data_IF_590458308916
#
_entry.id   IF_590458308916
#
_cell.length_a   1.000
_cell.length_b   1.000
_cell.length_c   1.000
_cell.angle_alpha   90.00
_cell.angle_beta   90.00
_cell.angle_gamma   90.00
#
_symmetry.space_group_name_H-M   'P 1'
#
loop_
_entity.id
_entity.type
_entity.pdbx_description
1 polymer ?
#
# COMPACT_ATOMS: atom_id res chain seq x y z
N UNK A 1 -33.59 20.25 56.47
CA UNK A 1 -33.72 20.00 54.32
C UNK A 1 -32.68 19.26 54.47
N UNK A 2 -32.70 17.75 54.82
CA UNK A 2 -31.65 16.97 54.45
C UNK A 2 -31.68 15.89 53.21
N UNK A 3 -30.68 15.73 52.56
CA UNK A 3 -31.22 14.85 51.23
C UNK A 3 -30.09 14.02 51.56
N UNK A 4 -30.77 12.79 51.39
CA UNK A 4 -30.77 11.13 50.92
C UNK A 4 -29.96 10.83 49.74
N UNK A 5 -28.36 10.45 49.59
CA UNK A 5 -28.22 9.58 48.06
C UNK A 5 -28.68 8.72 47.65
N UNK A 6 -29.08 8.53 46.87
CA UNK A 6 -29.69 7.25 46.22
C UNK A 6 -28.59 6.63 45.93
N UNK A 7 -29.14 4.73 45.88
CA UNK A 7 -27.74 4.32 45.46
C UNK A 7 -28.52 3.85 43.89
N UNK A 8 -27.61 3.70 43.29
CA UNK A 8 -27.78 3.22 41.66
C UNK A 8 -27.27 1.72 41.30
N UNK A 9 -28.15 0.86 41.28
CA UNK A 9 -27.85 -0.47 40.71
C UNK A 9 -27.54 -0.76 39.18
N UNK A 10 -26.16 -0.84 38.84
CA UNK A 10 -25.90 -1.31 37.55
C UNK A 10 -26.56 -2.64 37.67
N UNK A 11 -27.35 -3.69 37.32
CA UNK A 11 -26.83 -5.05 36.85
C UNK A 11 -26.26 -5.23 35.39
N UNK A 12 -24.94 -5.84 35.42
CA UNK A 12 -24.28 -6.55 34.14
C UNK A 12 -24.96 -7.86 33.83
N UNK A 13 -25.39 -8.01 31.94
CA UNK A 13 -26.16 -8.71 31.61
C UNK A 13 -24.82 -9.60 30.82
N UNK A 14 -24.61 -10.78 31.76
CA UNK A 14 -23.32 -11.75 30.61
C UNK A 14 -24.23 -11.86 29.68
N UNK A 15 -24.19 -11.91 28.20
CA UNK A 15 -24.33 -13.07 27.32
C UNK A 15 -23.34 -14.34 26.51
N UNK A 16 -24.54 -14.92 27.04
CA UNK A 16 -23.39 -16.36 26.54
C UNK A 16 -23.68 -17.08 25.15
N UNK A 17 -21.89 -17.19 24.61
CA UNK A 17 -21.75 -17.08 23.21
C UNK A 17 -21.68 -18.75 23.13
N UNK A 18 -22.86 -18.80 22.31
CA UNK A 18 -22.82 -20.37 21.99
C UNK A 18 -21.59 -20.63 20.97
N UNK A 19 -20.85 -21.77 21.08
CA UNK A 19 -20.00 -22.30 20.39
C UNK A 19 -20.76 -23.53 19.22
N UNK A 20 -20.76 -22.93 18.02
CA UNK A 20 -20.77 -24.03 16.60
C UNK A 20 -19.70 -24.56 16.62
N UNK A 21 -19.56 -26.13 16.39
CA UNK A 21 -18.65 -26.80 16.12
C UNK A 21 -18.94 -26.80 14.73
N UNK A 22 -17.64 -26.89 14.16
CA UNK A 22 -17.56 -27.11 12.31
C UNK A 22 -17.43 -29.28 12.17
N UNK A 23 -18.30 -28.56 11.06
CA UNK A 23 -18.80 -29.93 10.47
C UNK A 23 -17.20 -30.42 9.94
N UNK A 24 -16.18 -31.98 9.63
CA UNK A 24 -15.18 -31.98 9.27
C UNK A 24 -15.74 -32.60 7.63
N UNK A 25 -15.44 -31.38 6.35
CA UNK A 25 -15.72 -32.00 5.01
C UNK A 25 -14.61 -33.27 5.07
N UNK A 26 -14.88 -34.22 3.93
CA UNK A 26 -14.99 -35.52 3.42
C UNK A 26 -13.79 -34.95 2.62
N UNK A 27 -12.50 -35.41 1.64
CA UNK A 27 -11.49 -35.19 0.88
C UNK A 27 -12.35 -36.50 -0.41
N UNK A 28 -13.09 -36.21 -1.35
CA UNK A 28 -12.99 -37.04 -2.63
C UNK A 28 -12.30 -37.20 -3.30
N UNK A 29 -11.21 -38.09 -3.41
CA UNK A 29 -10.47 -39.20 -3.91
C UNK A 29 -11.26 -38.75 -5.35
N UNK A 30 -10.00 -38.67 -6.78
CA UNK A 30 -10.46 -38.65 -7.97
C UNK A 30 -9.12 -39.25 -8.60
N UNK A 31 -8.77 -40.35 -8.97
CA UNK A 31 -8.15 -41.07 -9.94
C UNK A 31 -7.79 -40.38 -11.46
N UNK A 32 -7.40 -40.41 -12.38
CA UNK A 32 -6.34 -41.10 -12.69
C UNK A 32 -5.51 -40.70 -13.78
N UNK A 33 -4.47 -41.68 -14.24
CA UNK A 33 -3.82 -41.42 -15.45
C UNK A 33 -2.46 -40.84 -15.33
N UNK A 34 -1.16 -41.81 -15.43
CA UNK A 34 0.00 -41.72 -16.14
C UNK A 34 0.02 -41.56 -17.54
N UNK A 35 1.24 -40.94 -18.12
CA UNK A 35 1.42 -41.18 -19.52
C UNK A 35 3.11 -41.13 -19.53
N UNK A 36 4.07 -41.70 -19.80
CA UNK A 36 5.48 -41.12 -20.00
C UNK A 36 5.47 -40.59 -21.24
N UNK A 37 6.79 -40.10 -21.61
CA UNK A 37 7.69 -40.00 -23.01
C UNK A 37 8.62 -39.10 -22.57
N UNK A 38 10.09 -39.57 -22.47
CA UNK A 38 11.32 -39.23 -22.61
C UNK A 38 11.41 -38.71 -23.84
N UNK A 39 12.62 -37.92 -23.87
CA UNK A 39 12.98 -37.21 -25.35
C UNK A 39 13.81 -36.12 -24.96
N UNK A 40 14.97 -35.96 -24.74
CA UNK A 40 16.19 -35.35 -24.76
C UNK A 40 17.44 -36.26 -25.81
N UNK A 41 18.32 -35.27 -26.46
CA UNK A 41 18.59 -34.30 -26.25
C UNK A 41 19.45 -33.96 -27.96
N UNK A 42 19.38 -32.65 -28.56
CA UNK A 42 20.40 -32.38 -29.75
C UNK A 42 20.83 -31.29 -29.65
N UNK A 43 21.87 -30.79 -30.01
CA UNK A 43 23.16 -29.76 -29.97
C UNK A 43 23.31 -29.38 -31.17
N UNK A 44 23.55 -27.62 -31.63
CA UNK A 44 24.71 -27.63 -32.57
C UNK A 44 25.02 -26.04 -32.66
N UNK A 45 26.54 -25.66 -32.02
CA UNK A 45 26.95 -24.43 -31.75
C UNK A 45 26.91 -23.55 -33.20
N UNK A 46 26.83 -22.08 -32.23
CA UNK A 46 27.20 -20.77 -33.33
C UNK A 46 27.65 -19.93 -32.69
N UNK A 47 29.19 -19.27 -32.92
CA UNK A 47 29.82 -18.68 -32.50
C UNK A 47 28.94 -17.02 -33.29
N UNK A 48 29.27 -15.89 -33.62
CA UNK A 48 30.48 -15.38 -32.89
C UNK A 48 30.18 -13.76 -32.43
N UNK A 49 31.10 -12.83 -32.68
CA UNK A 49 30.57 -11.57 -31.54
C UNK A 49 30.21 -10.18 -31.57
N UNK A 50 29.99 -9.50 -30.89
CA UNK A 50 30.17 -7.82 -30.79
C UNK A 50 29.50 -7.37 -29.24
N UNK A 51 30.23 -6.96 -28.37
CA UNK A 51 30.34 -6.03 -27.48
C UNK A 51 30.25 -4.56 -28.19
N UNK A 52 29.43 -3.57 -28.51
CA UNK A 52 29.25 -2.00 -28.80
C UNK A 52 28.72 -1.42 -27.43
N UNK A 53 29.15 -0.67 -27.15
CA UNK A 53 28.98 0.20 -25.86
C UNK A 53 27.62 1.04 -25.52
N UNK A 54 26.96 0.96 -24.36
CA UNK A 54 26.48 1.90 -24.08
C UNK A 54 25.30 2.60 -24.39
N UNK A 55 23.90 1.43 -24.74
CA UNK A 55 22.53 2.72 -24.42
C UNK A 55 21.95 2.46 -23.43
N UNK A 56 21.93 3.52 -22.10
CA UNK A 56 21.49 3.56 -21.04
C UNK A 56 19.68 3.86 -21.06
N UNK A 57 18.93 2.72 -21.80
CA UNK A 57 17.67 2.90 -21.98
C UNK A 57 17.31 1.66 -21.78
N UNK A 58 16.57 1.53 -20.43
CA UNK A 58 15.18 0.85 -20.80
C UNK A 58 15.21 -0.04 -19.15
N UNK A 59 14.63 0.89 -18.48
CA UNK A 59 13.63 0.06 -17.11
C UNK A 59 12.92 -0.60 -17.56
N UNK A 60 12.57 -1.86 -17.73
CA UNK A 60 11.57 -2.66 -18.32
C UNK A 60 11.87 -4.08 -17.61
N UNK A 61 11.91 -3.96 -16.20
CA UNK A 61 11.57 -5.67 -15.91
C UNK A 61 10.10 -5.90 -14.79
N UNK A 62 9.28 -6.33 -15.63
CA UNK A 62 8.33 -6.58 -14.79
C UNK A 62 7.22 -7.59 -15.04
N UNK A 63 8.27 -8.73 -14.49
CA UNK A 63 7.44 -9.89 -13.73
C UNK A 63 7.94 -9.91 -12.29
N UNK A 64 7.73 -9.60 -11.82
CA UNK A 64 8.00 -9.42 -10.12
C UNK A 64 7.20 -8.17 -9.38
N UNK A 65 7.81 -8.54 -8.11
CA UNK A 65 6.99 -7.47 -6.94
C UNK A 65 8.09 -6.36 -6.81
N UNK A 66 7.41 -5.46 -6.81
CA UNK A 66 8.65 -4.12 -6.57
C UNK A 66 8.10 -3.31 -5.05
N UNK A 67 9.04 -2.65 -5.02
CA UNK A 67 8.75 -1.75 -4.07
C UNK A 67 8.06 -0.57 -4.03
N UNK A 68 6.76 -0.39 -2.96
CA UNK A 68 5.68 0.66 -3.36
C UNK A 68 6.13 2.03 -2.44
N UNK A 69 6.99 1.74 -1.30
CA UNK A 69 7.73 3.03 -0.76
C UNK A 69 7.32 2.06 0.87
N UNK A 70 7.26 3.25 1.45
CA UNK A 70 7.59 2.67 3.62
C UNK A 70 6.78 3.25 4.09
N UNK A 71 6.75 2.87 5.44
CA UNK A 71 6.07 3.89 5.99
C UNK A 71 6.37 3.52 7.88
N UNK A 72 6.49 4.54 8.94
CA UNK A 72 6.67 4.19 10.26
C UNK A 72 5.16 4.18 11.01
N UNK A 73 5.28 3.27 12.03
CA UNK A 73 3.99 2.90 12.48
C UNK A 73 4.51 2.47 14.14
N UNK A 74 3.45 2.50 14.86
CA UNK A 74 3.77 2.07 16.26
C UNK A 74 4.08 0.29 16.40
N UNK A 75 4.30 -0.01 17.08
CA UNK A 75 4.59 -1.74 17.02
C UNK A 75 3.74 -2.57 16.94
N UNK A 76 2.25 -2.22 17.77
CA UNK A 76 1.09 -2.61 17.83
C UNK A 76 0.96 -2.68 16.31
N UNK A 77 0.77 -2.07 15.85
CA UNK A 77 0.13 -2.11 13.80
C UNK A 77 1.04 -2.79 13.50
N UNK A 78 2.66 -2.81 13.06
CA UNK A 78 3.50 -3.39 12.89
C UNK A 78 3.66 -5.10 13.18
N UNK A 79 3.48 -5.35 14.44
CA UNK A 79 2.80 -6.93 14.62
C UNK A 79 1.89 -7.96 14.05
N UNK A 80 0.58 -6.28 13.79
CA UNK A 80 -0.37 -6.97 13.32
C UNK A 80 -0.29 -6.89 11.76
N UNK A 81 0.85 -6.25 10.99
CA UNK A 81 1.22 -6.03 9.72
C UNK A 81 2.02 -7.65 9.43
N UNK A 82 2.84 -7.76 10.12
CA UNK A 82 4.04 -9.17 10.21
C UNK A 82 3.25 -10.33 10.99
N UNK A 83 1.70 -10.50 11.16
CA UNK A 83 1.23 -12.03 11.28
C UNK A 83 0.65 -12.04 10.08
N UNK A 84 0.03 -11.66 9.44
CA UNK A 84 -0.85 -11.60 7.72
C UNK A 84 0.50 -11.15 6.77
N UNK A 85 0.99 -10.84 6.80
CA UNK A 85 2.39 -10.04 5.42
C UNK A 85 1.08 -8.91 5.00
N UNK A 86 0.31 -8.43 5.53
CA UNK A 86 -0.94 -7.73 4.79
C UNK A 86 -1.01 -6.08 6.05
N UNK A 87 -1.43 -5.55 3.93
CA UNK A 87 -1.86 -3.65 5.08
C UNK A 87 -3.28 -3.93 5.18
N UNK A 88 -3.06 -3.71 6.50
CA UNK A 88 -4.82 -2.75 7.10
C UNK A 88 -4.79 -1.81 7.47
N UNK A 89 -5.64 -0.94 7.15
CA UNK A 89 -6.19 0.25 7.25
C UNK A 89 -6.77 0.42 8.61
N UNK A 90 -6.43 0.61 10.15
CA UNK A 90 -7.03 1.07 10.87
C UNK A 90 -7.49 2.55 11.09
N UNK A 91 -8.45 2.96 11.04
CA UNK A 91 -8.70 4.63 10.83
C UNK A 91 -7.64 5.26 12.54
N UNK A 92 -8.50 4.80 13.82
CA UNK A 92 -8.11 5.01 15.10
C UNK A 92 -6.58 5.09 15.53
N UNK A 93 -5.59 4.26 14.85
CA UNK A 93 -4.44 4.23 14.22
C UNK A 93 -3.62 5.26 13.31
N UNK A 94 -4.00 5.75 12.77
CA UNK A 94 -3.77 6.46 11.48
C UNK A 94 -3.13 7.93 12.34
N UNK A 95 -1.76 8.07 12.17
CA UNK A 95 -1.19 9.33 12.46
C UNK A 95 -1.23 10.53 11.47
N UNK A 96 -1.32 11.26 12.21
CA UNK A 96 -1.62 12.83 11.08
C UNK A 96 -2.78 12.88 10.45
N UNK A 97 -2.78 13.67 9.72
CA UNK A 97 -4.55 14.06 8.91
C UNK A 97 -4.44 13.82 7.36
N UNK A 98 -5.40 13.92 7.06
CA UNK A 98 -5.76 12.82 5.94
C UNK A 98 -5.80 13.75 4.72
N UNK A 99 -4.52 14.07 4.33
CA UNK A 99 -4.36 15.42 3.51
C UNK A 99 -4.80 15.20 1.73
N UNK A 100 -4.69 13.94 1.75
CA UNK A 100 -5.51 13.27 0.19
C UNK A 100 -6.20 12.16 0.12
N UNK A 101 -6.74 12.18 1.35
CA UNK A 101 -8.26 10.94 1.31
C UNK A 101 -7.42 10.45 2.96
N UNK A 102 -8.52 9.07 2.83
CA UNK A 102 -8.61 7.67 3.56
C UNK A 102 -8.11 6.54 3.43
N UNK A 103 -7.00 6.03 3.81
CA UNK A 103 -6.11 4.62 3.57
C UNK A 103 -4.67 4.91 4.35
N UNK A 104 -3.67 3.93 3.62
CA UNK A 104 -2.43 4.04 3.81
C UNK A 104 -1.53 4.55 3.17
N UNK A 105 -0.76 5.56 4.36
CA UNK A 105 0.26 6.56 3.41
C UNK A 105 1.41 5.97 3.81
N UNK A 106 2.11 5.92 2.71
CA UNK A 106 3.57 5.87 2.55
C UNK A 106 4.51 7.10 1.99
N UNK A 107 5.91 7.03 2.92
CA UNK A 107 6.53 7.51 2.20
C UNK A 107 7.57 7.01 0.88
N UNK A 108 8.40 7.50 0.32
CA UNK A 108 9.47 6.96 -1.05
C UNK A 108 10.60 6.20 -0.69
N UNK A 109 11.07 6.37 0.61
CA UNK A 109 12.33 6.08 1.08
C UNK A 109 12.23 6.03 3.24
N UNK A 110 12.99 4.81 3.38
CA UNK A 110 12.70 4.40 4.42
C UNK A 110 12.99 5.75 6.28
N UNK A 111 12.44 5.29 6.86
CA UNK A 111 12.37 6.87 7.80
C UNK A 111 12.33 8.19 7.37
N UNK A 112 11.31 8.45 6.26
CA UNK A 112 10.95 9.88 5.75
C UNK A 112 10.14 10.59 6.34
N UNK A 113 9.38 9.57 6.53
CA UNK A 113 8.01 10.11 8.24
C UNK A 113 9.21 9.73 9.66
N UNK A 114 9.32 10.71 10.08
CA UNK A 114 9.96 10.34 11.43
C UNK A 114 8.63 10.17 12.19
N UNK A 115 8.90 9.02 12.89
CA UNK A 115 7.79 8.51 14.01
C UNK A 115 8.24 8.59 15.55
N UNK A 116 7.42 8.60 16.28
CA UNK A 116 8.21 8.40 17.72
C UNK A 116 9.11 7.43 18.48
N UNK A 117 9.76 7.52 19.31
CA UNK A 117 10.71 6.16 19.61
C UNK A 117 9.84 5.24 19.79
N UNK A 118 10.73 4.42 19.62
CA UNK A 118 9.82 2.73 19.62
C UNK A 118 9.24 2.41 18.48
N UNK A 119 9.10 3.26 17.53
CA UNK A 119 8.16 2.86 16.31
C UNK A 119 8.76 2.16 14.95
N UNK A 120 8.40 1.06 14.52
CA UNK A 120 8.50 0.40 13.91
C UNK A 120 8.47 1.03 12.78
N UNK A 121 9.36 0.36 11.35
CA UNK A 121 9.84 1.00 10.10
C UNK A 121 8.82 -0.80 9.22
N UNK A 122 8.40 -0.29 8.58
CA UNK A 122 7.64 -1.22 6.77
C UNK A 122 8.21 -0.78 6.12
N UNK A 123 8.44 -1.94 5.35
CA UNK A 123 8.87 -2.34 3.43
C UNK A 123 7.48 -2.52 3.28
N UNK A 124 7.05 -2.06 2.02
CA UNK A 124 5.27 -2.29 1.55
C UNK A 124 5.99 -2.50 0.19
N UNK A 125 5.80 -3.50 -0.99
CA UNK A 125 5.76 -4.48 -1.97
C UNK A 125 4.35 -4.57 -2.27
N UNK A 126 4.28 -4.63 -4.20
CA UNK A 126 3.03 -4.95 -4.40
C UNK A 126 3.88 -5.84 -5.96
N UNK A 127 2.75 -6.03 -6.51
CA UNK A 127 2.92 -6.99 -7.89
C UNK A 127 3.30 -5.37 -8.59
N UNK A 128 4.13 -5.50 -9.65
CA UNK A 128 4.50 -4.77 -10.21
C UNK A 128 3.82 -4.17 -11.76
N UNK A 129 3.43 -5.06 -11.92
CA UNK A 129 2.27 -5.01 -13.84
C UNK A 129 1.10 -4.49 -13.28
N UNK A 130 0.72 -4.71 -11.74
CA UNK A 130 -0.71 -4.27 -10.97
C UNK A 130 -0.09 -2.76 -10.70
N UNK A 131 0.85 -2.51 -10.12
CA UNK A 131 0.76 -1.03 -10.34
C UNK A 131 1.35 -0.31 -11.50
N UNK A 132 1.96 -0.68 -12.42
CA UNK A 132 2.29 -0.19 -13.54
C UNK A 132 0.80 0.29 -13.68
N UNK A 133 -0.62 -0.58 -13.87
CA UNK A 133 -1.28 -0.78 -14.76
C UNK A 133 -2.58 0.43 -13.63
N UNK A 134 -2.48 0.52 -12.61
CA UNK A 134 -3.12 1.32 -11.91
C UNK A 134 -3.08 2.52 -11.73
N UNK A 135 -4.23 3.75 -11.80
CA UNK A 135 -4.59 4.76 -11.83
C UNK A 135 -3.45 5.59 -10.71
N UNK A 136 -2.83 5.97 -11.10
CA UNK A 136 -2.11 7.48 -10.20
C UNK A 136 -2.58 8.87 -10.45
N UNK A 137 -2.91 9.12 -9.32
CA UNK A 137 -3.33 10.75 -9.00
C UNK A 137 -2.41 11.67 -8.44
N UNK A 138 -1.98 12.37 -8.85
CA UNK A 138 -1.17 13.50 -8.49
C UNK A 138 -2.03 14.57 -7.78
N UNK A 139 -2.42 15.00 -6.54
CA UNK A 139 -3.10 15.70 -6.27
C UNK A 139 -2.90 16.58 -5.84
N UNK A 140 -3.19 18.18 -6.47
CA UNK A 140 -2.16 19.70 -6.48
C UNK A 140 -3.33 20.08 -5.17
N UNK A 141 -1.91 21.03 -4.53
CA UNK A 141 -1.41 21.55 -3.51
C UNK A 141 -3.41 22.12 -3.25
N UNK A 142 -3.99 23.29 -4.38
CA UNK A 142 -4.95 23.51 -3.95
C UNK A 142 -6.16 22.72 -3.47
N UNK A 143 -6.61 21.45 -3.47
CA UNK A 143 -7.09 20.80 -3.04
C UNK A 143 -6.79 19.72 -2.14
N UNK A 144 -5.59 20.24 -1.01
CA UNK A 144 -5.22 19.46 0.10
C UNK A 144 -6.11 19.51 0.82
N UNK A 145 -6.03 18.54 1.94
CA UNK A 145 -7.01 18.53 3.16
C UNK A 145 -9.18 18.88 2.68
N UNK A 146 -8.83 18.81 1.70
CA UNK A 146 -10.25 18.97 1.30
C UNK A 146 -10.84 17.67 0.20
N UNK A 147 -11.05 16.52 0.41
CA UNK A 147 -11.67 15.56 -0.16
C UNK A 147 -12.93 15.64 -1.40
N UNK A 148 -13.60 16.38 -1.27
CA UNK A 148 -14.55 17.09 -2.18
C UNK A 148 -14.26 17.87 -3.34
N UNK A 149 -12.98 18.89 -2.72
CA UNK A 149 -12.21 19.62 -3.94
C UNK A 149 -11.16 18.60 -4.85
N UNK A 150 -10.82 17.49 -4.55
CA UNK A 150 -10.25 16.22 -4.79
C UNK A 150 -11.39 15.83 -5.73
N UNK A 151 -12.13 15.41 -5.71
CA UNK A 151 -12.98 14.95 -6.81
C UNK A 151 -13.90 15.23 -7.33
N UNK A 152 -13.56 17.37 -7.27
CA UNK A 152 -14.46 18.09 -8.25
C UNK A 152 -12.78 17.97 -9.38
N UNK A 153 -11.93 18.41 -8.63
CA UNK A 153 -10.22 18.60 -9.51
C UNK A 153 -10.60 17.07 -10.59
N UNK A 154 -10.54 15.96 -10.27
CA UNK A 154 -10.29 15.00 -10.74
C UNK A 154 -11.37 14.55 -11.53
N UNK A 155 -12.68 14.74 -11.73
CA UNK A 155 -13.73 15.19 -12.72
C UNK A 155 -13.63 16.15 -13.56
N UNK A 156 -12.97 16.78 -13.84
CA UNK A 156 -12.02 17.53 -14.72
C UNK A 156 -10.62 17.22 -15.18
N UNK A 157 -10.76 15.88 -14.83
CA UNK A 157 -9.27 15.35 -15.63
C UNK A 157 -9.57 14.05 -16.39
N UNK A 158 -9.17 13.93 -18.00
CA UNK A 158 -9.43 13.32 -18.97
C UNK A 158 -8.15 11.70 -18.53
N UNK A 159 -8.75 10.62 -18.56
CA UNK A 159 -7.87 8.99 -18.67
C UNK A 159 -8.56 8.58 -19.73
N UNK A 160 -8.01 7.80 -20.95
CA UNK A 160 -8.02 7.09 -21.96
C UNK A 160 -9.20 7.78 -22.79
N UNK A 161 -9.40 8.58 -22.88
CA UNK A 161 -10.14 9.62 -23.79
C UNK A 161 -11.55 9.85 -22.73
N UNK A 162 -11.54 9.54 -21.23
CA UNK A 162 -12.80 9.63 -20.99
C UNK A 162 -12.67 10.35 -19.70
N UNK A 163 -13.88 11.25 -19.32
CA UNK A 163 -13.43 11.94 -17.96
C UNK A 163 -13.08 10.94 -17.10
N UNK A 164 -12.50 11.31 -15.64
CA UNK A 164 -12.57 10.09 -14.71
C UNK A 164 -13.63 10.56 -14.13
N UNK A 165 -14.24 9.34 -13.56
CA UNK A 165 -15.15 9.10 -12.54
C UNK A 165 -14.70 8.96 -11.13
N UNK A 166 -16.02 9.13 -10.15
CA UNK A 166 -15.30 8.68 -8.80
C UNK A 166 -14.86 7.11 -8.45
N UNK A 167 -15.93 6.60 -9.52
CA UNK A 167 -15.25 4.79 -8.85
C UNK A 167 -13.74 4.61 -9.96
N UNK A 168 -13.12 5.66 -10.83
CA UNK A 168 -11.22 5.57 -11.06
C UNK A 168 -10.92 6.21 -10.02
N UNK A 169 -11.59 7.34 -9.45
CA UNK A 169 -10.41 8.05 -8.47
C UNK A 169 -10.88 7.43 -7.07
N UNK A 170 -11.39 6.97 -6.75
CA UNK A 170 -11.41 5.54 -5.75
C UNK A 170 -10.24 4.81 -5.46
N UNK A 171 -9.88 4.13 -6.61
CA UNK A 171 -9.14 3.27 -6.92
C UNK A 171 -7.93 3.60 -7.79
N UNK A 172 -7.91 5.34 -7.84
CA UNK A 172 -6.00 5.70 -7.90
C UNK A 172 -5.53 5.49 -6.63
N UNK A 173 -4.13 5.41 -7.03
CA UNK A 173 -3.27 5.70 -6.02
C UNK A 173 -2.74 6.85 -5.60
N UNK A 174 -2.48 7.56 -5.62
CA UNK A 174 -2.53 9.05 -4.96
C UNK A 174 -1.59 9.46 -4.13
N UNK A 175 -0.69 10.80 -4.61
CA UNK A 175 0.69 11.11 -4.60
C UNK A 175 0.54 12.52 -3.97
N UNK A 176 1.22 13.03 -3.47
CA UNK A 176 1.43 14.61 -3.17
C UNK A 176 2.98 14.69 -2.46
N UNK A 177 3.50 16.11 -2.46
CA UNK A 177 4.15 16.65 -1.74
C UNK A 177 3.32 16.57 -0.21
N UNK A 178 4.71 15.78 0.79
CA UNK A 178 3.91 16.28 2.42
C UNK A 178 3.73 17.76 2.26
N UNK A 179 2.81 18.01 2.78
CA UNK A 179 2.67 19.58 3.62
C UNK A 179 2.85 19.41 4.79
N UNK A 180 3.30 20.51 5.29
CA UNK A 180 4.11 21.09 6.77
C UNK A 180 2.74 20.65 7.97
N UNK A 181 2.84 19.43 8.16
CA UNK A 181 1.82 19.40 9.26
C UNK A 181 1.57 20.54 10.34
N UNK A 182 0.23 20.72 10.80
CA UNK A 182 0.35 22.00 11.75
C UNK A 182 0.93 21.63 13.35
N UNK A 183 0.71 20.10 13.50
CA UNK A 183 1.78 19.67 14.59
C UNK A 183 3.25 19.74 14.51
N UNK A 184 3.61 20.20 15.49
CA UNK A 184 5.33 20.71 15.33
C UNK A 184 5.89 19.27 15.68
N UNK A 185 5.12 18.40 16.54
CA UNK A 185 5.86 17.17 16.75
C UNK A 185 6.06 15.97 15.85
N UNK A 186 5.61 16.63 13.95
CA UNK A 186 5.40 15.49 13.60
C UNK A 186 6.74 16.08 12.85
N UNK A 187 7.72 15.06 12.02
CA UNK A 187 8.83 15.27 11.96
C UNK A 187 9.01 14.55 10.78
N UNK A 188 8.93 15.29 9.19
CA UNK A 188 9.32 14.40 8.10
C UNK A 188 10.67 15.33 7.45
N UNK A 189 11.27 14.25 5.65
CA UNK A 189 12.25 15.02 5.38
C UNK A 189 11.42 16.25 4.56
N UNK A 190 12.80 16.84 4.72
CA UNK A 190 11.93 18.32 3.78
C UNK A 190 11.96 17.57 2.62
N UNK A 191 10.68 18.32 1.74
CA UNK A 191 10.57 17.84 0.41
C UNK A 191 9.96 16.67 -0.05
N UNK A 192 9.88 16.14 1.22
CA UNK A 192 9.54 14.60 0.78
C UNK A 192 8.21 14.29 0.11
N UNK A 193 7.71 13.07 -0.24
CA UNK A 193 6.95 13.00 -1.23
C UNK A 193 6.04 11.76 -0.12
N UNK A 194 4.66 11.91 -0.64
CA UNK A 194 3.79 10.78 0.15
C UNK A 194 2.89 10.08 -1.13
N UNK A 195 2.36 8.65 -1.00
CA UNK A 195 2.22 8.08 -1.79
C UNK A 195 0.83 7.54 -0.77
N UNK A 196 -0.64 7.78 -0.86
CA UNK A 196 -1.51 7.30 -0.32
C UNK A 196 -2.22 5.86 -0.97
N UNK A 197 -2.45 4.79 -0.64
CA UNK A 197 -3.32 3.90 -1.25
C UNK A 197 -4.48 3.95 -0.30
N UNK A 198 -5.05 4.01 -1.32
CA UNK A 198 -6.77 4.62 -1.04
C UNK A 198 -7.50 2.98 0.13
N UNK A 199 -8.30 2.73 0.49
CA UNK A 199 -8.71 1.67 1.54
C UNK A 199 -9.57 0.99 0.56
N UNK A 200 -10.13 1.06 -0.50
CA UNK A 200 -10.40 0.13 -1.65
C UNK A 200 -9.67 -0.48 -2.38
N UNK A 201 -8.19 -0.18 -2.34
CA UNK A 201 -7.07 -0.75 -2.90
C UNK A 201 -6.39 -1.54 -1.80
N UNK A 202 -6.55 -1.72 -0.39
CA UNK A 202 -5.37 -2.02 0.28
C UNK A 202 -5.53 -3.51 0.26
N UNK A 203 -7.07 -4.49 -0.17
CA UNK A 203 -7.43 -5.62 -0.19
C UNK A 203 -7.38 -6.13 -1.56
N UNK A 204 -6.79 -5.27 -2.67
CA UNK A 204 -6.97 -5.93 -4.53
C UNK A 204 -5.54 -6.73 -4.31
N UNK A 205 -6.68 -7.67 -4.84
CA UNK A 205 -5.72 -9.22 -5.14
C UNK A 205 -5.01 -8.94 -6.16
N UNK A 206 -5.31 -8.04 -7.31
CA UNK A 206 -3.74 -7.70 -7.99
C UNK A 206 -3.20 -6.88 -8.09
N UNK A 207 -2.87 -6.07 -7.14
CA UNK A 207 -2.19 -5.49 -6.68
C UNK A 207 -1.38 -5.98 -5.58
N UNK A 208 -2.17 -7.17 -4.87
CA UNK A 208 -1.42 -8.26 -3.84
C UNK A 208 0.04 -7.21 -3.16
N UNK A 209 -0.40 -6.26 -1.96
CA UNK A 209 0.14 -5.28 -1.07
C UNK A 209 0.84 -6.35 -0.03
N UNK A 210 2.65 -6.75 -0.20
CA UNK A 210 2.91 -7.52 0.71
C UNK A 210 3.65 -6.38 2.07
N UNK A 211 3.80 -6.52 3.19
CA UNK A 211 4.63 -5.59 4.25
C UNK A 211 5.44 -6.32 4.98
N UNK A 212 6.98 -6.20 5.31
CA UNK A 212 7.29 -6.52 6.18
C UNK A 212 8.17 -5.16 7.03
N UNK A 213 7.65 -5.12 8.36
CA UNK A 213 8.16 -4.25 9.30
C UNK A 213 9.13 -5.02 10.33
N UNK A 214 10.72 -3.71 10.83
CA UNK A 214 11.64 -4.08 11.33
C UNK A 214 11.41 -2.98 12.37
N UNK A 215 12.08 -3.51 13.52
CA UNK A 215 12.46 -1.89 14.35
C UNK A 215 13.36 -0.60 13.54
N UNK A 216 14.64 -1.60 12.88
CA UNK A 216 15.59 -0.78 12.77
C UNK A 216 14.87 -0.76 11.17
N UNK A 217 15.17 0.60 10.37
CA UNK A 217 14.67 0.41 9.12
C UNK A 217 15.97 0.00 8.44
N UNK A 218 17.09 -0.15 8.84
CA UNK A 218 18.49 -0.46 8.01
C UNK A 218 18.21 -2.00 8.03
N UNK A 219 17.80 -2.58 8.54
CA UNK A 219 17.10 -4.31 8.29
C UNK A 219 15.72 -5.01 7.61
N UNK A 220 15.19 -3.20 6.79
CA UNK A 220 14.53 -3.72 5.84
C UNK A 220 15.06 -4.52 4.09
N UNK A 221 13.97 -5.64 4.03
CA UNK A 221 14.58 -6.14 2.81
C UNK A 221 15.00 -5.06 1.46
N UNK A 222 14.68 -3.89 1.37
CA UNK A 222 15.40 -3.06 0.51
C UNK A 222 15.15 -2.30 1.32
N UNK A 223 16.35 -0.56 1.26
CA UNK A 223 15.96 0.41 1.30
C UNK A 223 15.97 1.82 0.31
N UNK A 224 16.07 1.02 -1.30
CA UNK A 224 16.37 1.71 -2.54
C UNK A 224 14.59 3.29 -2.14
N UNK A 225 15.31 4.22 -2.40
CA UNK A 225 14.35 5.43 -2.81
C UNK A 225 13.35 5.19 -3.61
N UNK A 226 12.23 4.97 -3.38
CA UNK A 226 11.13 4.87 -4.90
C UNK A 226 11.23 6.22 -5.58
N UNK A 227 11.18 6.46 -6.50
CA UNK A 227 10.96 7.44 -7.91
C UNK A 227 9.39 7.12 -8.24
N UNK A 228 8.37 7.82 -7.53
CA UNK A 228 7.37 8.44 -7.86
C UNK A 228 7.24 8.88 -8.90
N UNK A 229 7.88 10.00 -9.55
CA UNK A 229 7.86 10.83 -10.73
C UNK A 229 8.03 10.08 -11.71
N UNK A 230 8.77 8.91 -11.58
CA UNK A 230 9.25 7.49 -13.19
C UNK A 230 8.20 6.97 -12.97
N UNK A 231 6.85 7.08 -12.18
CA UNK A 231 6.00 6.03 -12.80
C UNK A 231 5.01 7.34 -13.85
N UNK A 232 5.07 7.10 -15.37
CA UNK A 232 4.39 7.73 -15.65
C UNK A 232 2.86 7.41 -16.54
N UNK A 233 3.05 6.09 -17.06
CA UNK A 233 1.88 5.28 -17.09
C UNK A 233 0.40 5.35 -16.15
N UNK A 234 -0.71 5.56 -16.88
CA UNK A 234 -1.90 5.55 -16.26
C UNK A 234 -2.22 6.76 -15.27
N UNK A 235 -1.28 8.34 -15.08
CA UNK A 235 -0.91 9.19 -14.79
C UNK A 235 -2.28 10.19 -15.04
N UNK A 236 -2.89 10.91 -13.86
CA UNK A 236 -3.84 12.19 -13.51
C UNK A 236 -3.10 13.36 -13.14
N UNK A 237 -3.40 14.01 -13.11
CA UNK A 237 -2.61 15.26 -12.48
C UNK A 237 -1.22 15.49 -12.82
N UNK A 238 -0.52 16.69 -12.83
CA UNK A 238 1.03 16.94 -12.76
C UNK A 238 2.21 16.63 -11.67
N UNK A 239 2.92 15.81 -12.18
CA UNK A 239 4.37 15.33 -11.24
C UNK A 239 4.92 16.38 -10.60
N UNK A 240 5.04 16.25 -8.66
CA UNK A 240 5.04 17.20 -8.09
C UNK A 240 6.88 17.25 -7.71
#
# INVERSE_FOLDING_TARGET
>A
MMIIPGIVTILWATTLVGSVASVPLRPSQAGCCASTSRGNPASTPGGDPASGPGRKSASRLLPGRITVGYRTVHPAQARSYNTEHKLVYVPSLARGGAQIGHGVYLTPGPAQWVGNPGDWYCHITANGMAVENVVKAWIPEKTWWDIEKQYDWAYKQIFNNKKVTNAVFNRALRLSRIAKPSDSRIKFTKGAKQLLIPTFLINDSNLDFKVDCRMDWKRLPDNTVVDYRGWTKNVIGIPQ
#
